data_IF_649496270071
#
_entry.id   IF_649496270071
#
_cell.length_a   1.000
_cell.length_b   1.000
_cell.length_c   1.000
_cell.angle_alpha   90.00
_cell.angle_beta   90.00
_cell.angle_gamma   90.00
#
_symmetry.space_group_name_H-M   'P 1'
#
loop_
_entity.id
_entity.type
_entity.pdbx_description
1 polymer ?
#
# COMPACT_ATOMS: atom_id res chain seq x y z
N UNK A 1 20.48 55.77 -44.97
CA UNK A 1 20.28 54.43 -44.93
C UNK A 1 21.06 53.75 -44.56
N UNK A 2 20.72 52.55 -43.51
CA UNK A 2 21.81 51.96 -42.71
C UNK A 2 22.56 50.40 -43.10
N UNK A 3 23.72 50.47 -42.40
CA UNK A 3 24.54 49.52 -43.19
C UNK A 3 24.09 48.14 -41.67
N UNK A 4 23.31 46.69 -42.25
CA UNK A 4 23.50 45.95 -41.06
C UNK A 4 24.30 44.58 -41.25
N UNK A 5 25.30 44.44 -40.13
CA UNK A 5 26.34 43.76 -40.11
C UNK A 5 25.73 42.09 -39.71
N UNK A 6 25.88 41.08 -40.62
CA UNK A 6 25.71 39.53 -40.44
C UNK A 6 26.36 38.91 -39.02
N UNK A 7 25.93 38.55 -37.88
CA UNK A 7 26.67 37.34 -36.86
C UNK A 7 26.88 36.31 -37.80
N UNK A 8 27.52 35.52 -37.65
CA UNK A 8 27.58 34.52 -37.80
C UNK A 8 27.47 33.63 -36.73
N UNK A 9 26.15 32.94 -36.76
CA UNK A 9 26.48 31.91 -35.69
C UNK A 9 27.45 30.54 -35.58
N UNK A 10 28.23 30.41 -34.62
CA UNK A 10 28.65 29.50 -34.60
C UNK A 10 28.16 27.99 -34.47
N UNK A 11 27.93 27.00 -35.00
CA UNK A 11 27.62 25.74 -35.25
C UNK A 11 28.52 25.25 -33.85
N UNK A 12 27.94 24.92 -32.62
CA UNK A 12 28.64 23.75 -31.79
C UNK A 12 28.70 22.44 -32.58
N UNK A 13 30.04 21.91 -32.09
CA UNK A 13 30.76 20.78 -32.85
C UNK A 13 29.68 19.38 -32.42
N UNK A 14 29.69 18.24 -33.00
CA UNK A 14 28.99 17.06 -32.22
C UNK A 14 29.18 16.37 -31.21
N UNK A 15 30.63 16.65 -31.22
CA UNK A 15 31.56 15.93 -29.64
C UNK A 15 30.66 16.50 -28.10
N UNK A 16 29.78 17.40 -28.28
CA UNK A 16 29.55 17.98 -26.95
C UNK A 16 28.04 17.22 -26.63
N UNK A 17 27.75 16.55 -27.53
CA UNK A 17 26.34 16.26 -27.31
C UNK A 17 26.56 15.08 -26.57
N UNK A 18 26.81 13.94 -26.35
CA UNK A 18 27.50 12.50 -25.92
C UNK A 18 27.39 12.71 -24.30
N UNK A 19 27.21 13.28 -23.87
CA UNK A 19 27.38 13.60 -22.53
C UNK A 19 25.58 13.21 -21.99
N UNK A 20 25.31 12.14 -21.49
CA UNK A 20 24.49 11.60 -20.92
C UNK A 20 24.42 11.77 -19.41
N UNK A 21 23.74 12.83 -18.60
CA UNK A 21 23.67 12.75 -17.65
C UNK A 21 23.64 11.47 -16.85
N UNK A 22 24.58 11.03 -15.94
CA UNK A 22 24.05 9.55 -15.15
C UNK A 22 22.73 10.26 -14.39
N UNK A 23 21.89 10.07 -14.36
CA UNK A 23 20.49 10.15 -13.04
C UNK A 23 21.47 9.59 -11.80
N UNK A 24 21.28 9.89 -10.94
CA UNK A 24 22.30 9.56 -10.22
C UNK A 24 21.52 8.69 -9.32
N UNK A 25 22.15 7.63 -8.24
CA UNK A 25 21.69 6.61 -7.77
C UNK A 25 21.11 6.56 -6.78
N UNK A 26 20.23 8.07 -6.20
CA UNK A 26 19.83 8.63 -5.49
C UNK A 26 18.45 7.53 -4.89
N UNK A 27 17.41 8.07 -6.21
CA UNK A 27 16.49 7.35 -6.23
C UNK A 27 15.83 5.59 -5.98
N UNK A 28 17.21 5.03 -6.01
CA UNK A 28 17.23 3.55 -5.51
C UNK A 28 17.30 3.60 -3.78
N UNK A 29 18.78 4.49 -3.89
CA UNK A 29 19.10 4.38 -1.90
C UNK A 29 17.40 4.96 -1.52
N UNK A 30 16.85 5.99 -1.92
CA UNK A 30 15.53 6.64 -1.29
C UNK A 30 14.68 5.37 -0.74
N UNK A 31 14.29 5.00 -2.16
CA UNK A 31 13.54 3.68 -2.23
C UNK A 31 13.71 2.66 -1.18
N UNK A 32 14.88 2.05 -1.07
CA UNK A 32 15.03 1.30 -0.13
C UNK A 32 15.24 1.58 1.33
N UNK A 33 15.25 2.98 1.74
CA UNK A 33 15.34 3.65 2.99
C UNK A 33 14.29 3.12 3.70
N UNK A 34 13.16 3.77 2.50
CA UNK A 34 11.58 4.06 2.98
C UNK A 34 10.90 2.36 3.13
N UNK A 35 11.63 1.38 2.97
CA UNK A 35 11.08 0.25 3.22
C UNK A 35 11.69 -0.52 4.64
N UNK A 36 13.04 0.67 5.19
CA UNK A 36 13.70 -0.25 6.29
C UNK A 36 13.03 0.55 7.09
N UNK A 37 12.08 1.52 7.14
CA UNK A 37 11.75 2.81 8.34
C UNK A 37 10.20 1.73 8.96
N UNK A 38 9.74 1.20 8.45
CA UNK A 38 8.45 0.34 9.49
C UNK A 38 9.23 -0.81 9.79
N UNK A 39 10.28 -1.41 9.58
CA UNK A 39 11.14 -2.48 9.94
C UNK A 39 11.85 -2.28 11.57
N UNK A 40 12.12 -0.75 11.49
CA UNK A 40 12.85 0.17 12.30
C UNK A 40 11.49 -0.07 13.82
N UNK A 41 10.52 0.50 13.25
CA UNK A 41 9.49 1.17 13.99
C UNK A 41 8.70 0.06 14.60
N UNK A 42 8.56 -1.07 14.41
CA UNK A 42 8.57 -2.49 14.92
C UNK A 42 9.35 -3.08 15.99
N UNK A 43 10.52 -3.02 15.70
CA UNK A 43 11.28 -3.46 16.59
C UNK A 43 11.57 -2.62 18.43
N UNK A 44 10.41 -1.80 18.42
CA UNK A 44 10.02 -0.98 19.68
C UNK A 44 9.56 -2.12 20.35
N UNK A 45 9.42 -3.41 21.45
CA UNK A 45 8.66 -3.68 22.73
C UNK A 45 7.17 -3.93 22.03
N UNK A 46 6.93 -4.77 20.48
CA UNK A 46 5.94 -5.47 20.60
C UNK A 46 5.49 -6.58 21.42
N UNK A 47 4.46 -6.69 22.32
CA UNK A 47 3.68 -7.80 22.93
C UNK A 47 2.27 -8.56 21.90
N UNK A 48 2.84 -9.81 21.75
CA UNK A 48 2.42 -10.83 21.16
C UNK A 48 0.72 -10.78 22.16
N UNK A 49 -0.28 -10.92 21.66
CA UNK A 49 -1.86 -11.15 22.19
C UNK A 49 -1.26 -12.91 22.45
N UNK A 50 -1.65 -13.10 23.38
CA UNK A 50 -2.27 -14.84 23.85
C UNK A 50 -3.30 -15.17 24.22
N UNK A 51 -4.10 -14.98 22.93
CA UNK A 51 -5.50 -15.00 22.33
C UNK A 51 -5.93 -16.75 22.18
N UNK A 52 -7.04 -17.20 21.86
CA UNK A 52 -7.47 -18.42 21.16
C UNK A 52 -7.79 -18.44 19.55
N UNK A 53 -7.85 -19.30 19.45
CA UNK A 53 -7.39 -19.52 17.64
C UNK A 53 -9.36 -19.38 17.41
N UNK A 54 -9.69 -19.49 18.25
CA UNK A 54 -11.04 -19.18 17.87
C UNK A 54 -12.17 -18.81 19.04
N UNK A 55 -13.31 -17.94 18.50
CA UNK A 55 -14.55 -17.35 19.52
C UNK A 55 -15.21 -16.52 18.57
N UNK A 56 -15.66 -15.68 19.74
CA UNK A 56 -16.70 -14.38 19.02
C UNK A 56 -15.73 -13.63 18.10
N UNK A 57 -14.93 -13.12 19.08
CA UNK A 57 -13.74 -12.10 18.46
C UNK A 57 -13.52 -12.45 17.28
N UNK A 58 -12.62 -13.50 17.04
CA UNK A 58 -12.50 -14.25 15.82
C UNK A 58 -13.30 -14.24 14.56
N UNK A 59 -14.63 -14.20 15.49
CA UNK A 59 -16.05 -14.10 13.90
C UNK A 59 -15.89 -12.55 13.64
N UNK A 60 -15.97 -11.81 14.98
CA UNK A 60 -16.07 -10.15 14.68
C UNK A 60 -14.77 -9.74 13.73
N UNK A 61 -13.80 -9.84 13.80
CA UNK A 61 -12.84 -10.01 12.88
C UNK A 61 -13.04 -10.63 11.08
N UNK A 62 -13.56 -11.55 10.84
CA UNK A 62 -13.43 -12.22 9.82
C UNK A 62 -15.12 -11.75 9.46
N UNK A 63 -15.81 -11.44 9.81
CA UNK A 63 -17.17 -10.66 9.23
C UNK A 63 -16.77 -9.19 9.15
N UNK A 64 -16.35 -8.54 10.12
CA UNK A 64 -15.71 -6.96 9.45
C UNK A 64 -14.91 -6.86 8.63
N UNK A 65 -14.09 -7.74 8.15
CA UNK A 65 -12.94 -7.77 6.98
C UNK A 65 -13.83 -8.05 5.98
N UNK A 66 -14.42 -8.91 5.97
CA UNK A 66 -15.13 -9.32 4.93
C UNK A 66 -16.01 -8.02 4.08
N UNK A 67 -17.05 -7.55 5.07
CA UNK A 67 -17.78 -6.27 4.90
C UNK A 67 -17.06 -5.28 4.44
N UNK A 68 -15.65 -4.77 5.04
CA UNK A 68 -14.97 -3.80 4.40
C UNK A 68 -14.61 -4.45 2.65
N UNK A 69 -14.00 -5.44 2.53
CA UNK A 69 -13.73 -6.06 1.57
C UNK A 69 -15.17 -5.27 0.07
N UNK A 70 -16.41 -6.04 0.58
CA UNK A 70 -17.22 -5.88 0.21
C UNK A 70 -17.54 -4.69 -0.53
N UNK A 71 -17.47 -3.84 1.28
CA UNK A 71 -17.77 -2.45 0.80
C UNK A 71 -16.63 -1.46 -0.10
N UNK A 72 -15.81 -1.54 0.39
CA UNK A 72 -14.55 -1.04 -0.53
C UNK A 72 -14.17 -1.23 -2.02
N UNK A 73 -14.93 -2.78 -2.69
CA UNK A 73 -15.12 -2.97 -3.86
C UNK A 73 -16.23 -2.30 -4.44
N UNK A 74 -17.62 -2.48 -4.22
CA UNK A 74 -18.74 -1.43 -3.90
C UNK A 74 -18.07 0.49 -4.59
N UNK A 75 -17.73 0.68 -3.42
CA UNK A 75 -17.41 1.80 -3.22
C UNK A 75 -15.90 2.41 -4.57
N UNK A 76 -15.39 1.24 -5.05
CA UNK A 76 -14.20 1.24 -5.88
C UNK A 76 -15.05 1.33 -7.71
N UNK A 77 -15.93 0.08 -7.47
CA UNK A 77 -16.44 -0.20 -8.77
C UNK A 77 -17.60 1.69 -9.13
N UNK A 78 -18.00 1.95 -8.65
CA UNK A 78 -18.60 2.89 -8.26
C UNK A 78 -18.30 4.85 -9.25
N UNK A 79 -17.07 3.95 -8.72
CA UNK A 79 -15.59 4.78 -9.37
C UNK A 79 -15.04 4.77 -10.34
N UNK A 80 -15.99 3.89 -11.03
CA UNK A 80 -15.28 3.03 -12.86
C UNK A 80 -14.43 2.14 -12.60
N UNK A 81 -13.77 1.74 -11.48
CA UNK A 81 -12.78 0.90 -11.40
C UNK A 81 -13.36 -0.10 -12.06
N UNK A 82 -11.98 -1.44 -13.02
CA UNK A 82 -12.87 -2.49 -13.61
C UNK A 82 -13.01 -3.32 -12.33
N UNK A 83 -14.03 -4.63 -12.48
CA UNK A 83 -14.15 -5.51 -11.60
C UNK A 83 -13.21 -6.28 -10.93
N UNK A 84 -12.28 -6.19 -11.99
CA UNK A 84 -10.86 -7.09 -11.01
C UNK A 84 -10.44 -6.00 -10.11
N UNK A 85 -10.44 -5.03 -10.35
CA UNK A 85 -9.81 -3.63 -9.15
C UNK A 85 -10.41 -3.38 -8.25
N UNK A 86 -11.64 -3.39 -8.71
CA UNK A 86 -12.51 -2.96 -7.29
C UNK A 86 -12.54 -4.34 -6.45
N UNK A 87 -12.61 -5.28 -6.85
CA UNK A 87 -12.20 -6.57 -5.69
C UNK A 87 -10.72 -6.47 -4.83
N UNK A 88 -9.39 -6.04 -5.83
CA UNK A 88 -8.55 -5.27 -5.27
C UNK A 88 -8.26 -4.75 -4.15
N UNK A 89 -9.34 -3.67 -4.55
CA UNK A 89 -8.93 -2.49 -3.66
C UNK A 89 -9.93 -2.57 -2.10
N UNK A 90 -10.96 -3.60 -2.77
CA UNK A 90 -11.65 -3.72 -1.40
C UNK A 90 -10.74 -4.54 -0.48
N UNK A 91 -10.04 -5.21 -1.07
CA UNK A 91 -9.48 -6.97 -0.41
C UNK A 91 -8.21 -5.85 0.53
N UNK A 92 -7.59 -5.07 -0.40
CA UNK A 92 -6.35 -4.34 -0.38
C UNK A 92 -6.67 -3.81 1.47
N UNK A 93 -8.01 -2.97 0.88
CA UNK A 93 -8.76 -1.88 1.98
C UNK A 93 -8.72 -2.61 3.51
N UNK A 94 -9.30 -4.18 3.55
CA UNK A 94 -9.95 -4.53 4.64
C UNK A 94 -8.53 -5.13 5.27
N UNK A 95 -7.65 -5.60 4.60
CA UNK A 95 -6.10 -6.17 5.39
C UNK A 95 -5.42 -4.76 6.32
N UNK A 96 -5.90 -4.11 5.38
CA UNK A 96 -5.05 -2.41 5.26
C UNK A 96 -5.44 -2.07 7.31
N UNK A 97 -7.17 -2.18 7.22
CA UNK A 97 -7.57 -1.93 8.53
C UNK A 97 -7.04 -2.89 9.68
N UNK A 98 -7.29 -4.06 9.13
CA UNK A 98 -7.32 -5.29 10.32
C UNK A 98 -5.68 -5.13 10.45
N UNK A 99 -4.64 -4.54 9.61
CA UNK A 99 -3.04 -4.59 10.28
C UNK A 99 -3.04 -3.05 11.03
N UNK A 100 -3.84 -2.06 10.83
CA UNK A 100 -3.89 -0.90 12.02
C UNK A 100 -4.32 -1.20 12.80
N UNK A 101 -5.03 -2.01 13.27
CA UNK A 101 -6.23 -2.74 14.34
C UNK A 101 -5.28 -3.01 15.22
N UNK A 102 -4.38 -4.15 14.59
CA UNK A 102 -3.21 -5.04 15.38
C UNK A 102 -2.61 -4.05 15.92
N UNK A 103 -1.55 -3.01 14.92
CA UNK A 103 -0.54 -2.47 15.04
C UNK A 103 -1.26 -1.41 16.41
N UNK A 104 -2.65 -1.06 16.37
CA UNK A 104 -2.97 0.14 17.52
C UNK A 104 -3.13 -0.90 18.93
N UNK A 105 -3.17 -2.09 18.97
CA UNK A 105 -3.31 -2.89 19.99
C UNK A 105 -1.79 -3.24 20.40
N UNK A 106 -1.22 -2.74 19.75
CA UNK A 106 0.81 -3.06 20.09
C UNK A 106 0.83 -2.10 21.35
N UNK A 107 -0.03 -0.78 21.45
CA UNK A 107 0.79 0.02 22.67
C UNK A 107 0.53 -0.20 23.68
N UNK A 108 0.98 0.55 24.55
CA UNK A 108 1.64 -0.01 26.24
C UNK A 108 0.77 -0.40 27.30
N UNK A 109 -0.92 0.44 26.86
CA UNK A 109 -2.07 -0.52 27.55
C UNK A 109 -2.86 -1.38 26.41
N UNK A 110 -2.83 -1.72 25.29
CA UNK A 110 -3.09 -2.34 24.69
C UNK A 110 -3.08 -4.11 24.94
N UNK A 111 -3.83 -5.14 24.19
CA UNK A 111 -4.14 -6.46 24.35
C UNK A 111 -2.93 -7.07 23.42
N UNK A 112 -2.23 -5.94 22.80
CA UNK A 112 -0.35 -7.14 21.87
C UNK A 112 -1.27 -7.25 20.83
N UNK A 113 -0.39 -7.36 19.31
CA UNK A 113 -0.50 -8.13 18.13
C UNK A 113 -0.67 -9.16 18.09
N UNK A 114 -2.25 -9.41 17.79
CA UNK A 114 -2.74 -10.64 17.42
C UNK A 114 -2.38 -11.29 15.87
N UNK A 115 -1.14 -12.38 15.99
CA UNK A 115 -1.37 -12.98 14.84
C UNK A 115 -2.76 -13.43 13.96
N UNK A 116 -3.08 -14.36 14.86
CA UNK A 116 -4.50 -14.59 14.71
C UNK A 116 -5.75 -13.76 14.58
N UNK A 117 -6.08 -12.61 14.93
CA UNK A 117 -6.81 -11.54 14.90
C UNK A 117 -6.85 -11.70 13.26
N UNK A 118 -5.43 -10.92 13.02
CA UNK A 118 -5.07 -10.89 11.70
C UNK A 118 -4.97 -11.68 10.82
N UNK A 119 -5.08 -13.23 11.14
CA UNK A 119 -5.61 -14.05 9.62
C UNK A 119 -6.96 -14.46 9.94
N UNK A 120 -7.43 -13.95 10.73
CA UNK A 120 -8.78 -13.73 10.80
C UNK A 120 -9.51 -12.68 9.91
N UNK A 121 -8.77 -11.51 9.76
CA UNK A 121 -8.95 -10.42 8.78
C UNK A 121 -8.99 -10.73 7.34
N UNK A 122 -7.73 -11.22 7.22
CA UNK A 122 -7.48 -11.82 5.54
C UNK A 122 -8.18 -13.05 5.33
N UNK A 123 -8.90 -13.90 6.03
CA UNK A 123 -9.65 -14.58 5.48
C UNK A 123 -11.11 -14.25 5.62
N UNK A 124 -11.57 -13.29 6.24
CA UNK A 124 -12.71 -12.41 5.96
C UNK A 124 -12.27 -11.51 4.74
N UNK A 125 -11.12 -10.96 4.48
CA UNK A 125 -11.14 -10.33 3.32
C UNK A 125 -10.95 -11.47 1.90
N UNK A 126 -10.64 -12.11 2.36
CA UNK A 126 -11.01 -13.20 0.87
C UNK A 126 -12.14 -13.58 0.80
N UNK A 127 -13.00 -13.91 1.80
CA UNK A 127 -13.92 -14.41 1.75
C UNK A 127 -15.29 -13.27 1.29
N UNK A 128 -14.74 -11.94 1.22
CA UNK A 128 -15.23 -10.84 1.11
C UNK A 128 -15.26 -10.44 -0.77
N UNK A 129 -13.65 -10.52 -1.20
CA UNK A 129 -13.92 -10.46 -2.44
C UNK A 129 -14.10 -11.76 -3.22
N UNK A 130 -14.50 -13.05 -2.90
CA UNK A 130 -15.07 -13.75 -3.75
C UNK A 130 -16.80 -13.76 -3.16
N UNK A 131 -17.17 -13.37 -2.67
CA UNK A 131 -19.10 -13.19 -2.55
C UNK A 131 -18.65 -12.00 -3.47
N UNK A 132 -17.77 -10.86 -3.47
CA UNK A 132 -18.37 -9.85 -4.25
C UNK A 132 -18.11 -10.22 -5.98
N UNK A 133 -16.80 -11.15 -6.08
CA UNK A 133 -16.51 -11.99 -7.47
C UNK A 133 -17.74 -12.11 -8.01
N UNK A 134 -18.26 -13.00 -6.73
CA UNK A 134 -19.83 -14.18 -7.49
C UNK A 134 -21.06 -13.26 -7.97
N UNK A 135 -21.09 -11.65 -7.24
CA UNK A 135 -22.43 -11.29 -7.46
C UNK A 135 -22.31 -10.18 -8.41
N UNK A 136 -21.33 -10.24 -9.47
CA UNK A 136 -20.74 -9.17 -10.53
C UNK A 136 -20.47 -10.13 -11.73
#
# INVERSE_FOLDING_TARGET
MRFFPWRVYKLATPSEARRHPRVPTYRRLCLSLLWLLPLLWCAGCSHLAQDSWTGRDKAQHFVGSALLAVAGSAIAEHQSASPARSRNIGFGLAITFGALKEAWDNRPNGTGWSWKDFTWDVAGAAAGYSLYALSN
#
